data_IF_276328566282
#
_entry.id   IF_276328566282
#
_cell.length_a   1.000
_cell.length_b   1.000
_cell.length_c   1.000
_cell.angle_alpha   90.00
_cell.angle_beta   90.00
_cell.angle_gamma   90.00
#
_symmetry.space_group_name_H-M   'P 1'
#
loop_
_entity.id
_entity.type
_entity.pdbx_description
1 polymer ?
#
# COMPACT_ATOMS: atom_id res chain seq x y z
N UNK A 1 -8.25 -7.69 -8.06
CA UNK A 1 -9.46 -6.92 -7.37
C UNK A 1 -8.60 -5.77 -6.86
N UNK A 2 -7.40 -6.55 -5.52
CA UNK A 2 -7.03 -5.25 -5.02
C UNK A 2 -6.20 -4.10 -5.99
N UNK A 3 -5.44 -4.50 -6.76
CA UNK A 3 -4.55 -3.70 -7.44
C UNK A 3 -6.03 -2.59 -8.06
N UNK A 4 -6.98 -3.24 -8.92
CA UNK A 4 -7.79 -2.07 -9.29
C UNK A 4 -8.65 -1.66 -8.51
N UNK A 5 -8.83 -1.61 -7.44
CA UNK A 5 -9.42 -0.50 -6.21
C UNK A 5 -8.02 0.26 -5.78
N UNK A 6 -6.93 -0.03 -5.79
CA UNK A 6 -6.12 0.69 -5.53
C UNK A 6 -5.17 1.70 -6.51
N UNK A 7 -5.69 1.33 -7.68
CA UNK A 7 -5.54 2.59 -8.60
C UNK A 7 -5.88 3.51 -8.21
N UNK A 8 -7.57 3.64 -8.48
CA UNK A 8 -8.94 4.29 -8.03
C UNK A 8 -8.88 5.14 -6.64
N UNK A 9 -8.54 4.72 -6.01
CA UNK A 9 -8.40 5.02 -4.83
C UNK A 9 -6.91 6.18 -4.21
N UNK A 10 -6.03 5.61 -4.89
CA UNK A 10 -4.77 6.53 -4.97
C UNK A 10 -5.36 7.60 -5.41
N UNK A 11 -5.67 7.58 -6.94
CA UNK A 11 -6.45 8.57 -7.88
C UNK A 11 -7.31 9.92 -6.96
N UNK A 12 -7.98 9.28 -6.08
CA UNK A 12 -9.01 10.04 -5.07
C UNK A 12 -8.19 10.66 -4.05
N UNK A 13 -7.41 10.16 -3.57
CA UNK A 13 -6.24 10.48 -2.23
C UNK A 13 -5.35 11.77 -2.81
N UNK A 14 -4.58 11.53 -4.19
CA UNK A 14 -4.28 12.82 -4.54
C UNK A 14 -5.17 13.97 -4.65
N UNK A 15 -6.17 13.85 -5.12
CA UNK A 15 -7.15 15.01 -5.55
C UNK A 15 -7.58 15.40 -4.54
N UNK A 16 -7.69 14.34 -3.54
CA UNK A 16 -8.32 15.08 -2.05
C UNK A 16 -7.26 16.05 -1.15
N UNK A 17 -5.95 15.23 -1.23
CA UNK A 17 -5.05 15.77 -0.72
C UNK A 17 -4.18 17.19 -1.75
N UNK A 18 -4.41 17.48 -2.61
CA UNK A 18 -4.20 18.91 -3.87
C UNK A 18 -4.45 19.57 -2.95
N UNK A 19 -6.07 19.21 -3.38
CA UNK A 19 -7.44 20.39 -2.81
C UNK A 19 -7.38 20.70 -1.46
N UNK A 20 -6.93 19.70 -0.85
CA UNK A 20 -6.75 19.80 1.07
C UNK A 20 -5.65 21.01 0.87
N UNK A 21 -4.68 20.51 0.82
CA UNK A 21 -3.28 21.65 1.24
C UNK A 21 -3.84 23.10 0.21
N UNK A 22 -4.63 23.03 -0.80
CA UNK A 22 -4.80 24.39 -1.25
C UNK A 22 -6.11 25.32 -0.32
N UNK A 23 -7.11 24.57 0.24
CA UNK A 23 -7.57 25.00 1.32
C UNK A 23 -7.07 25.78 2.34
N UNK A 24 -6.00 24.72 2.87
CA UNK A 24 -5.13 25.06 3.97
C UNK A 24 -4.73 26.48 4.19
N UNK A 25 -3.92 26.28 2.31
CA UNK A 25 -3.03 27.56 2.49
C UNK A 25 -3.80 28.75 2.17
N UNK A 26 -5.55 28.53 2.28
CA UNK A 26 -6.42 29.52 2.21
C UNK A 26 -6.78 30.13 3.84
N UNK A 27 -6.99 29.17 4.19
CA UNK A 27 -7.38 29.18 5.56
C UNK A 27 -6.14 29.92 6.57
N UNK A 28 -5.04 29.33 6.10
CA UNK A 28 -3.96 30.03 6.55
C UNK A 28 -3.32 31.81 5.93
N UNK A 29 -3.93 32.36 5.26
CA UNK A 29 -3.85 33.42 4.60
C UNK A 29 -2.70 33.55 3.69
N UNK A 30 -2.36 31.86 3.53
CA UNK A 30 -0.77 32.03 2.47
C UNK A 30 -1.21 32.46 0.98
N UNK A 31 -2.54 32.28 0.59
CA UNK A 31 -2.85 32.69 -1.04
C UNK A 31 -3.18 34.08 -0.76
N UNK A 32 -3.11 34.70 -2.12
CA UNK A 32 -3.82 36.25 -2.05
C UNK A 32 -5.64 36.37 -1.81
N UNK A 33 -5.88 37.54 -0.73
CA UNK A 33 -7.05 37.44 -0.36
C UNK A 33 -8.26 37.42 -1.30
N UNK A 34 -9.59 37.37 -1.73
CA UNK A 34 -10.31 37.27 -2.78
C UNK A 34 -10.84 39.10 -1.87
N UNK A 35 -11.38 39.47 -3.18
CA UNK A 35 -11.99 40.87 -3.26
C UNK A 35 -12.69 41.14 -1.77
N UNK A 36 -12.62 42.32 -1.19
CA UNK A 36 -13.47 42.88 0.02
C UNK A 36 -15.26 42.47 -0.11
N UNK A 37 -16.03 42.00 0.45
CA UNK A 37 -17.34 41.37 0.03
C UNK A 37 -17.95 43.03 0.00
N UNK A 38 -19.31 43.05 -0.78
CA UNK A 38 -19.11 44.45 -0.98
C UNK A 38 -19.72 45.33 0.09
N UNK A 39 -19.52 46.77 0.03
CA UNK A 39 -19.92 47.69 1.70
C UNK A 39 -21.06 47.50 1.36
N UNK A 40 -21.22 47.00 2.79
CA UNK A 40 -23.36 47.08 3.28
C UNK A 40 -23.69 48.16 2.99
N UNK A 41 -24.82 48.28 2.53
CA UNK A 41 -25.56 49.42 1.65
C UNK A 41 -26.22 50.41 2.88
N UNK A 42 -26.16 51.56 2.51
CA UNK A 42 -26.31 53.12 3.83
C UNK A 42 -27.48 52.74 3.80
N UNK A 43 -28.49 52.58 2.58
CA UNK A 43 -29.66 52.66 2.65
C UNK A 43 -30.49 51.54 2.32
N UNK A 44 -31.30 51.49 3.45
CA UNK A 44 -32.18 50.19 3.30
C UNK A 44 -33.65 50.55 3.39
N UNK A 45 -34.53 49.79 2.89
CA UNK A 45 -35.91 50.26 3.21
C UNK A 45 -36.52 50.97 4.56
N UNK A 46 -35.75 49.91 5.68
CA UNK A 46 -36.12 50.09 7.15
C UNK A 46 -37.09 49.92 7.27
N UNK A 47 -38.09 48.75 6.49
CA UNK A 47 -38.87 47.86 6.57
C UNK A 47 -38.97 46.61 6.58
N UNK A 48 -39.36 45.02 7.25
CA UNK A 48 -38.89 43.91 7.04
C UNK A 48 -40.52 42.92 6.73
N UNK A 49 -40.08 41.64 6.76
CA UNK A 49 -41.37 41.03 6.70
C UNK A 49 -41.74 40.47 5.26
N UNK A 50 -40.49 41.07 4.11
CA UNK A 50 -40.90 39.95 2.75
C UNK A 50 -40.54 38.34 2.88
N UNK A 51 -41.11 37.57 2.12
CA UNK A 51 -41.38 36.73 2.22
C UNK A 51 -40.32 36.21 1.45
N UNK A 52 -39.26 35.09 1.37
CA UNK A 52 -38.10 34.32 0.86
C UNK A 52 -38.74 34.21 -0.97
N UNK A 53 -40.07 33.78 -1.14
CA UNK A 53 -40.18 33.83 -2.29
C UNK A 53 -40.93 34.85 -3.01
N UNK A 54 -40.64 35.76 -2.26
CA UNK A 54 -41.50 37.36 -3.42
C UNK A 54 -39.99 37.92 -3.40
N UNK A 55 -38.71 37.67 -3.31
CA UNK A 55 -37.25 38.15 -3.68
C UNK A 55 -37.34 37.42 -4.85
N UNK A 56 -37.34 38.66 -5.89
CA UNK A 56 -36.75 38.52 -7.28
C UNK A 56 -35.63 37.21 -7.47
N UNK A 57 -34.44 37.81 -6.60
CA UNK A 57 -33.12 37.60 -7.36
C UNK A 57 -32.92 36.01 -6.31
N UNK A 58 -33.47 35.63 -5.73
CA UNK A 58 -33.64 34.66 -5.20
C UNK A 58 -34.96 33.64 -5.79
N UNK A 59 -35.58 33.41 -6.84
CA UNK A 59 -36.36 33.07 -7.68
C UNK A 59 -35.58 32.72 -8.84
N UNK A 60 -34.82 33.77 -9.65
CA UNK A 60 -33.98 32.94 -10.56
C UNK A 60 -32.73 32.72 -10.38
N UNK A 61 -32.01 32.26 -8.68
CA UNK A 61 -30.68 31.22 -8.37
C UNK A 61 -31.18 30.26 -8.17
N UNK A 62 -30.78 29.33 -9.06
CA UNK A 62 -30.68 27.80 -9.14
C UNK A 62 -30.10 27.44 -7.47
N UNK A 63 -31.11 26.08 -7.07
CA UNK A 63 -30.25 26.29 -5.52
C UNK A 63 -29.08 25.52 -5.62
N UNK A 64 -28.00 24.74 -6.74
CA UNK A 64 -27.05 23.83 -6.73
C UNK A 64 -26.03 25.37 -7.27
N UNK A 65 -26.52 26.71 -7.06
CA UNK A 65 -25.87 27.89 -7.41
C UNK A 65 -25.95 28.44 -6.06
N UNK A 66 -26.39 28.51 -4.81
CA UNK A 66 -26.82 29.26 -3.42
C UNK A 66 -25.69 28.31 -2.93
N UNK A 67 -24.72 29.36 -2.13
CA UNK A 67 -24.09 28.59 -0.95
C UNK A 67 -24.16 29.16 0.14
N UNK A 68 -24.98 30.09 0.27
CA UNK A 68 -25.09 30.96 1.76
C UNK A 68 -26.00 31.79 1.61
N UNK A 69 -27.19 31.87 2.59
CA UNK A 69 -28.09 32.68 2.78
C UNK A 69 -28.27 33.31 4.10
N UNK A 70 -28.13 34.15 4.76
CA UNK A 70 -27.74 34.92 6.23
C UNK A 70 -29.20 35.66 6.42
N UNK A 71 -29.69 35.15 7.15
CA UNK A 71 -30.95 36.14 7.59
C UNK A 71 -30.48 37.07 8.66
N UNK A 72 -31.08 38.73 8.51
CA UNK A 72 -30.86 39.74 8.89
C UNK A 72 -31.42 39.57 10.59
N UNK A 73 -30.66 40.50 11.55
CA UNK A 73 -30.53 40.06 12.86
C UNK A 73 -32.05 40.27 13.30
N UNK A 74 -32.88 39.54 13.83
CA UNK A 74 -34.49 39.57 14.50
C UNK A 74 -34.63 40.77 15.03
N UNK A 75 -35.01 41.73 14.41
CA UNK A 75 -35.67 43.10 15.44
C UNK A 75 -35.00 44.16 14.88
N UNK A 76 -34.12 44.36 13.36
CA UNK A 76 -33.62 45.46 13.29
C UNK A 76 -33.71 45.47 11.78
N UNK A 77 -34.53 46.73 11.50
CA UNK A 77 -34.89 46.66 10.46
C UNK A 77 -33.84 47.40 9.11
N UNK A 78 -32.62 47.59 10.16
CA UNK A 78 -31.27 48.09 9.01
C UNK A 78 -30.59 47.41 8.85
N UNK A 79 -30.96 45.67 9.32
CA UNK A 79 -30.00 44.98 8.83
C UNK A 79 -30.33 44.52 7.36
N UNK A 80 -29.73 43.60 6.65
CA UNK A 80 -30.28 42.91 5.24
C UNK A 80 -29.86 41.50 5.19
N UNK A 81 -30.67 40.58 4.35
CA UNK A 81 -30.15 39.12 4.12
C UNK A 81 -28.55 39.49 3.15
N UNK A 82 -27.61 38.76 4.17
CA UNK A 82 -26.11 38.19 3.45
C UNK A 82 -26.51 36.87 1.94
N UNK A 83 -26.32 37.44 0.93
CA UNK A 83 -26.71 36.15 -0.26
C UNK A 83 -25.40 36.08 -0.87
N UNK A 84 -24.82 34.95 -0.75
CA UNK A 84 -23.32 34.66 -1.73
C UNK A 84 -23.89 33.28 -2.01
N UNK A 85 -23.56 33.03 -3.72
CA UNK A 85 -23.45 32.42 -4.49
C UNK A 85 -22.14 32.19 -4.69
N UNK A 86 -22.34 31.17 -6.31
CA UNK A 86 -21.32 30.53 -7.20
C UNK A 86 -20.30 31.70 -7.95
N UNK A 87 -21.21 33.04 -7.91
CA UNK A 87 -20.60 33.89 -8.91
C UNK A 87 -20.11 35.38 -7.75
N UNK A 88 -20.78 35.28 -6.70
CA UNK A 88 -20.44 36.50 -6.28
C UNK A 88 -21.50 36.81 -4.53
N UNK A 89 -21.13 37.68 -4.19
CA UNK A 89 -21.95 37.69 -2.55
C UNK A 89 -22.69 39.58 -2.67
N UNK A 90 -23.75 39.50 -2.14
CA UNK A 90 -24.32 40.59 -2.73
C UNK A 90 -25.40 40.68 -1.08
N UNK A 91 -25.84 42.13 -0.58
CA UNK A 91 -27.32 42.00 -0.15
C UNK A 91 -28.22 42.34 -0.52
N UNK A 92 -29.61 41.45 0.03
CA UNK A 92 -31.07 41.67 -0.02
C UNK A 92 -31.69 42.63 1.01
N UNK A 93 -32.84 44.05 0.70
CA UNK A 93 -33.35 44.38 1.91
C UNK A 93 -34.56 43.48 2.05
N UNK A 94 -34.41 43.49 3.86
CA UNK A 94 -35.78 42.91 4.06
C UNK A 94 -37.10 42.93 4.31
N UNK A 95 -37.54 44.28 3.65
CA UNK A 95 -38.36 44.49 3.78
C UNK A 95 -38.68 44.85 2.26
N UNK A 96 -38.29 44.90 0.84
CA UNK A 96 -38.52 45.09 -0.45
C UNK A 96 -37.91 43.48 -1.30
N UNK A 97 -36.77 43.09 -0.67
CA UNK A 97 -36.48 41.80 -1.50
C UNK A 97 -35.63 42.39 -2.64
N UNK A 98 -35.54 43.47 -2.29
CA UNK A 98 -34.45 43.73 -3.82
C UNK A 98 -32.53 43.64 -3.24
N UNK A 99 -32.13 43.63 -4.86
CA UNK A 99 -30.55 43.55 -4.46
C UNK A 99 -29.96 45.14 -4.36
N UNK A 100 -29.45 45.08 -3.07
CA UNK A 100 -28.79 46.77 -2.44
C UNK A 100 -27.26 46.26 -3.22
N UNK A 101 -26.76 45.91 -3.00
CA UNK A 101 -25.36 45.49 -3.30
C UNK A 101 -24.62 44.28 -3.81
N UNK A 102 -23.89 43.99 -4.93
CA UNK A 102 -23.32 43.30 -5.66
C UNK A 102 -21.57 43.08 -5.61
N UNK A 103 -20.96 42.04 -5.53
CA UNK A 103 -19.91 41.87 -5.88
C UNK A 103 -19.44 40.48 -6.69
N UNK A 104 -18.97 40.20 -7.53
CA UNK A 104 -18.93 39.10 -8.29
C UNK A 104 -17.42 38.90 -7.94
N UNK A 105 -17.40 37.62 -7.78
CA UNK A 105 -16.05 36.84 -7.65
C UNK A 105 -14.80 37.06 -8.48
N UNK A 106 -14.07 37.28 -7.74
CA UNK A 106 -12.70 38.04 -8.15
C UNK A 106 -12.45 36.02 -8.89
N UNK A 107 -11.27 36.17 -9.75
CA UNK A 107 -10.69 34.97 -10.29
C UNK A 107 -9.97 34.29 -9.27
N UNK A 108 -8.94 34.79 -7.94
CA UNK A 108 -8.37 33.47 -6.95
C UNK A 108 -10.09 33.00 -6.47
N UNK A 109 -10.64 33.94 -5.82
CA UNK A 109 -12.11 33.10 -5.47
C UNK A 109 -13.18 32.15 -6.00
N UNK A 110 -12.94 32.48 -7.95
CA UNK A 110 -13.47 31.46 -8.70
C UNK A 110 -12.92 30.18 -8.71
N UNK A 111 -11.24 30.52 -8.89
CA UNK A 111 -10.30 29.22 -8.34
C UNK A 111 -10.85 28.47 -7.06
N UNK A 112 -10.77 28.87 -6.16
CA UNK A 112 -11.13 28.80 -4.72
C UNK A 112 -12.12 27.41 -4.76
N UNK A 113 -13.50 28.65 -4.92
CA UNK A 113 -14.27 27.77 -5.38
C UNK A 113 -14.70 26.40 -6.41
N UNK A 114 -13.81 26.73 -7.16
CA UNK A 114 -13.69 25.16 -8.01
C UNK A 114 -13.01 24.08 -7.14
N UNK A 115 -11.94 24.75 -6.62
CA UNK A 115 -11.30 23.95 -5.76
C UNK A 115 -11.95 23.17 -4.80
N UNK A 116 -12.96 23.86 -3.82
CA UNK A 116 -13.77 23.49 -3.03
C UNK A 116 -14.86 22.45 -3.61
N UNK A 117 -15.25 22.93 -4.67
CA UNK A 117 -16.37 22.17 -5.53
C UNK A 117 -15.63 20.89 -5.77
N UNK A 118 -14.03 20.61 -6.46
CA UNK A 118 -13.58 19.19 -6.83
C UNK A 118 -12.93 18.23 -5.43
N UNK A 119 -12.73 18.96 -4.23
CA UNK A 119 -12.57 18.53 -2.89
C UNK A 119 -14.37 18.25 -2.19
N UNK A 120 -14.87 18.89 -1.92
CA UNK A 120 -16.46 18.38 -1.08
C UNK A 120 -17.44 17.86 -2.41
N UNK A 121 -17.34 18.33 -3.49
CA UNK A 121 -18.65 17.44 -4.71
C UNK A 121 -19.80 18.77 -3.92
N UNK A 122 -19.78 19.72 -3.52
CA UNK A 122 -20.53 20.81 -3.16
C UNK A 122 -20.83 21.41 -4.89
N UNK A 123 -22.35 21.47 -4.58
CA UNK A 123 -23.03 21.75 -6.50
C UNK A 123 -22.37 20.93 -7.29
N UNK A 124 -21.86 19.70 -7.22
CA UNK A 124 -21.66 18.64 -8.17
C UNK A 124 -22.39 17.41 -7.13
N UNK A 125 -23.40 17.08 -6.95
CA UNK A 125 -24.01 15.88 -6.24
C UNK A 125 -23.11 14.54 -7.52
N UNK A 126 -23.26 14.34 -8.73
CA UNK A 126 -22.76 13.43 -9.20
C UNK A 126 -21.28 12.89 -9.02
N UNK A 127 -20.53 14.41 -8.64
CA UNK A 127 -18.95 14.18 -8.65
C UNK A 127 -18.57 13.83 -6.84
N UNK A 128 -19.75 14.33 -5.92
CA UNK A 128 -20.00 14.50 -4.37
C UNK A 128 -19.97 12.53 -4.34
N UNK A 129 -21.19 12.19 -4.88
CA UNK A 129 -20.97 10.27 -5.07
C UNK A 129 -19.64 9.70 -5.36
N UNK A 130 -19.26 10.21 -6.06
CA UNK A 130 -17.88 9.89 -6.73
C UNK A 130 -17.03 10.05 -5.66
N UNK A 131 -16.38 11.24 -5.13
CA UNK A 131 -15.75 11.21 -4.27
C UNK A 131 -16.01 10.33 -3.29
N UNK A 132 -16.94 10.41 -2.80
CA UNK A 132 -17.62 9.37 -1.71
C UNK A 132 -17.17 8.03 -1.72
N UNK A 133 -17.18 7.23 -2.67
CA UNK A 133 -17.24 5.67 -3.45
C UNK A 133 -15.71 5.87 -3.30
N UNK A 134 -14.72 6.72 -3.91
CA UNK A 134 -13.36 6.51 -4.22
C UNK A 134 -12.71 6.49 -2.16
N UNK A 135 -13.19 7.60 -1.54
CA UNK A 135 -12.86 8.14 -0.54
C UNK A 135 -13.21 6.63 1.03
N UNK A 136 -14.14 5.59 0.31
CA UNK A 136 -13.99 4.37 0.76
C UNK A 136 -13.24 3.15 0.58
N UNK A 137 -12.43 3.60 -0.53
CA UNK A 137 -11.33 3.00 -0.78
C UNK A 137 -10.21 2.93 0.08
N UNK A 138 -10.46 3.63 1.11
CA UNK A 138 -8.67 4.40 2.44
C UNK A 138 -8.89 3.34 2.86
N UNK A 139 -10.28 3.34 3.83
CA UNK A 139 -10.86 1.94 5.10
C UNK A 139 -10.37 0.43 4.48
N UNK A 140 -10.92 0.31 3.12
CA UNK A 140 -11.30 -0.71 2.56
C UNK A 140 -9.19 -1.33 2.02
N UNK A 141 -8.57 -0.40 1.84
CA UNK A 141 -7.32 -0.83 1.31
C UNK A 141 -6.64 -0.91 2.86
N UNK A 142 -6.82 -0.42 4.20
CA UNK A 142 -6.45 -0.16 5.29
C UNK A 142 -6.74 -1.74 5.82
N UNK A 143 -7.98 -2.20 5.99
CA UNK A 143 -8.49 -3.21 6.00
C UNK A 143 -7.68 -4.59 5.28
N UNK A 144 -7.62 -4.45 4.35
CA UNK A 144 -7.49 -5.49 3.29
C UNK A 144 -5.68 -5.18 3.67
N UNK A 145 -5.09 -4.61 3.63
CA UNK A 145 -3.41 -4.32 3.84
C UNK A 145 -3.28 -4.93 5.67
N UNK A 146 -4.07 -4.71 6.58
CA UNK A 146 -4.06 -5.42 7.67
C UNK A 146 -3.91 -7.25 7.71
N UNK A 147 -5.20 -7.45 7.27
CA UNK A 147 -5.26 -9.04 6.80
C UNK A 147 -4.53 -9.29 6.08
N UNK A 148 -3.44 -9.48 5.23
CA UNK A 148 -2.50 -9.54 4.24
C UNK A 148 -1.25 -9.54 5.72
N UNK A 149 -1.32 -8.43 6.12
CA UNK A 149 -0.16 -8.70 6.93
C UNK A 149 -0.46 -10.04 8.05
N UNK A 150 -1.56 -9.74 9.10
CA UNK A 150 -1.66 -11.06 9.53
C UNK A 150 -1.91 -12.20 9.07
N UNK A 151 -2.08 -12.99 7.82
CA UNK A 151 -2.29 -13.69 6.88
C UNK A 151 -0.25 -14.02 6.84
N UNK A 152 0.17 -13.12 6.56
CA UNK A 152 1.90 -13.52 5.88
C UNK A 152 2.69 -13.62 7.54
N UNK A 153 2.17 -13.20 8.71
CA UNK A 153 2.69 -13.56 10.20
C UNK A 153 1.89 -14.62 10.53
N UNK A 154 0.91 -15.39 10.38
CA UNK A 154 0.31 -16.55 10.45
C UNK A 154 1.06 -17.74 9.87
N UNK A 155 1.48 -17.45 8.50
CA UNK A 155 2.05 -18.05 7.73
C UNK A 155 3.63 -18.68 7.70
N UNK A 156 4.06 -18.47 8.68
CA UNK A 156 5.01 -19.54 8.81
C UNK A 156 4.96 -20.60 9.47
N UNK A 157 5.20 -22.06 8.84
CA UNK A 157 4.34 -23.18 9.22
C UNK A 157 5.66 -23.60 10.66
N UNK A 158 4.92 -23.94 11.97
CA UNK A 158 5.50 -24.77 12.71
C UNK A 158 5.87 -25.67 12.56
N UNK A 159 7.58 -25.96 12.16
CA UNK A 159 8.20 -26.68 11.97
C UNK A 159 7.90 -27.84 12.90
N UNK A 160 7.15 -29.00 12.69
CA UNK A 160 7.31 -30.19 14.12
C UNK A 160 8.32 -30.80 13.90
N UNK A 161 9.14 -31.18 15.76
CA UNK A 161 10.23 -32.63 14.93
C UNK A 161 11.57 -31.55 14.40
N UNK A 162 11.70 -30.37 14.38
CA UNK A 162 13.02 -29.65 13.70
C UNK A 162 14.31 -30.34 14.78
N UNK A 163 15.03 -30.77 14.18
CA UNK A 163 15.97 -31.40 14.90
C UNK A 163 16.64 -30.19 15.96
N UNK A 164 17.81 -30.19 16.86
CA UNK A 164 18.63 -29.23 17.09
C UNK A 164 19.74 -28.97 16.18
N UNK A 165 20.63 -28.08 16.15
CA UNK A 165 21.47 -27.79 14.84
C UNK A 165 23.05 -28.47 15.04
N UNK A 166 23.24 -29.10 16.53
CA UNK A 166 23.99 -29.26 16.94
C UNK A 166 24.26 -30.53 16.43
N UNK A 167 23.18 -31.57 16.44
CA UNK A 167 22.83 -32.80 16.25
C UNK A 167 22.30 -33.48 14.47
N UNK A 168 22.24 -32.41 13.90
CA UNK A 168 21.59 -32.67 12.87
C UNK A 168 22.71 -32.97 11.79
N UNK A 169 22.19 -33.87 10.64
CA UNK A 169 22.94 -34.21 9.44
C UNK A 169 22.65 -33.49 8.57
N UNK A 170 21.59 -32.99 8.04
CA UNK A 170 21.13 -32.30 7.40
C UNK A 170 20.07 -30.95 7.28
N UNK A 171 21.51 -29.91 6.88
CA UNK A 171 21.04 -28.50 7.36
C UNK A 171 20.36 -28.04 6.08
N UNK A 172 18.88 -27.78 6.71
CA UNK A 172 17.82 -26.84 5.49
C UNK A 172 17.55 -25.62 6.04
N UNK A 173 18.21 -24.53 4.83
CA UNK A 173 18.18 -22.64 4.91
C UNK A 173 16.95 -22.97 4.42
N UNK A 174 16.47 -22.07 4.39
CA UNK A 174 15.26 -21.42 3.98
C UNK A 174 15.46 -19.44 3.68
N UNK A 175 15.44 -19.37 2.55
CA UNK A 175 15.25 -17.83 2.03
C UNK A 175 13.73 -17.92 1.44
N UNK A 176 13.07 -17.07 2.25
CA UNK A 176 11.46 -16.22 1.99
C UNK A 176 10.94 -15.30 2.33
N UNK A 177 10.21 -14.11 1.73
CA UNK A 177 9.77 -13.14 1.79
C UNK A 177 8.13 -13.36 2.27
N UNK A 178 7.58 -13.89 2.01
CA UNK A 178 6.07 -14.10 2.13
C UNK A 178 5.80 -15.27 2.66
N UNK A 179 7.17 -16.33 2.85
CA UNK A 179 6.39 -17.62 3.67
C UNK A 179 6.31 -18.29 2.93
N UNK A 180 6.16 -18.57 1.30
CA UNK A 180 5.86 -19.81 0.93
C UNK A 180 6.59 -20.62 1.07
N UNK A 181 8.00 -20.23 0.60
CA UNK A 181 9.20 -21.79 0.42
C UNK A 181 9.00 -22.40 2.01
N UNK A 182 8.42 -21.28 3.04
CA UNK A 182 8.87 -22.66 4.38
C UNK A 182 7.77 -23.94 4.30
N UNK A 183 6.47 -23.79 3.48
CA UNK A 183 5.56 -24.96 3.11
C UNK A 183 6.43 -26.18 2.36
N UNK A 184 7.51 -25.24 1.41
CA UNK A 184 8.58 -26.43 0.89
C UNK A 184 9.14 -27.05 1.37
N UNK A 185 9.71 -26.27 2.44
CA UNK A 185 10.84 -26.94 3.67
C UNK A 185 10.04 -27.78 4.83
N UNK A 186 9.01 -27.60 5.05
CA UNK A 186 7.95 -28.37 5.78
C UNK A 186 7.66 -29.39 4.65
N UNK A 187 7.74 -29.99 4.30
CA UNK A 187 7.22 -30.82 3.29
C UNK A 187 8.61 -31.83 3.24
N UNK A 188 9.60 -31.01 2.80
CA UNK A 188 11.09 -32.03 2.30
C UNK A 188 11.69 -32.09 3.91
N UNK A 189 11.32 -31.04 5.13
CA UNK A 189 11.61 -31.74 6.24
C UNK A 189 11.24 -33.21 7.16
N UNK A 190 9.73 -32.70 6.44
CA UNK A 190 8.82 -34.39 6.94
C UNK A 190 9.73 -35.50 5.75
N UNK A 191 9.52 -35.21 4.74
CA UNK A 191 10.05 -36.48 4.07
C UNK A 191 11.10 -36.70 4.26
N UNK A 192 12.50 -36.17 4.17
CA UNK A 192 13.81 -37.04 5.02
C UNK A 192 13.43 -37.43 6.18
N UNK A 193 12.84 -36.61 7.32
CA UNK A 193 13.00 -37.05 8.29
C UNK A 193 11.98 -38.50 8.74
N UNK A 194 11.07 -38.79 7.74
CA UNK A 194 10.80 -39.74 7.80
C UNK A 194 11.35 -40.75 7.39
N UNK A 195 12.35 -40.83 6.72
CA UNK A 195 13.79 -41.43 5.81
C UNK A 195 14.88 -41.57 7.08
N UNK A 196 14.48 -41.04 7.80
CA UNK A 196 15.44 -41.60 9.49
C UNK A 196 16.25 -40.39 9.02
N UNK A 197 16.68 -39.43 8.47
CA UNK A 197 17.35 -37.84 8.61
C UNK A 197 17.09 -37.07 9.58
N UNK A 198 18.04 -36.72 10.66
CA UNK A 198 18.08 -35.76 11.52
C UNK A 198 17.86 -34.61 10.54
N UNK A 199 17.23 -33.65 10.70
CA UNK A 199 16.98 -32.56 9.86
C UNK A 199 16.98 -31.48 10.70
N UNK A 200 17.54 -30.59 10.29
CA UNK A 200 17.28 -28.97 11.12
C UNK A 200 17.23 -28.15 10.05
N UNK A 201 16.27 -26.92 10.54
CA UNK A 201 15.61 -26.02 9.17
C UNK A 201 15.99 -24.52 10.22
N UNK A 202 16.12 -23.73 9.29
CA UNK A 202 16.60 -22.72 9.73
C UNK A 202 16.48 -21.43 8.80
N UNK A 203 16.42 -20.16 9.41
CA UNK A 203 16.70 -19.03 8.19
C UNK A 203 17.93 -19.01 7.57
N UNK A 204 18.11 -18.46 5.86
CA UNK A 204 19.26 -18.38 5.71
C UNK A 204 20.19 -17.08 6.27
N UNK A 205 19.14 -16.18 6.81
CA UNK A 205 20.20 -14.99 7.82
C UNK A 205 20.60 -15.53 9.46
N UNK A 206 20.10 -16.62 9.27
CA UNK A 206 21.01 -17.37 10.49
C UNK A 206 22.49 -18.45 9.92
N UNK A 207 22.83 -18.13 9.05
CA UNK A 207 23.65 -19.20 8.45
C UNK A 207 25.13 -18.92 9.19
N UNK A 208 25.49 -20.14 9.89
CA UNK A 208 26.98 -19.65 10.54
C UNK A 208 27.40 -21.47 10.62
N UNK A 209 28.50 -21.96 9.69
CA UNK A 209 29.18 -23.23 9.81
C UNK A 209 29.51 -23.77 11.22
N UNK A 210 29.92 -22.75 12.28
CA UNK A 210 30.22 -23.41 13.46
C UNK A 210 29.05 -23.97 14.27
N UNK A 211 27.71 -23.23 13.34
CA UNK A 211 26.84 -24.04 14.50
C UNK A 211 26.28 -25.59 14.06
N UNK A 212 26.82 -26.07 12.95
CA UNK A 212 26.26 -27.48 12.59
C UNK A 212 27.36 -28.31 12.11
N UNK A 213 27.82 -28.94 13.83
CA UNK A 213 29.38 -29.63 13.97
C UNK A 213 29.22 -31.04 12.95
N UNK A 214 27.73 -31.28 13.13
CA UNK A 214 27.61 -32.52 12.69
C UNK A 214 27.01 -32.58 11.24
N UNK A 215 27.14 -31.30 10.27
CA UNK A 215 26.21 -31.51 9.18
C UNK A 215 26.95 -32.00 8.15
N UNK A 216 26.19 -33.07 7.71
CA UNK A 216 26.83 -34.13 6.37
C UNK A 216 26.39 -33.54 5.14
N UNK A 217 25.40 -32.99 4.95
CA UNK A 217 25.14 -32.05 3.92
C UNK A 217 24.08 -30.74 4.29
N UNK A 218 24.18 -29.45 3.13
CA UNK A 218 23.25 -28.59 3.40
C UNK A 218 22.39 -28.50 2.36
N UNK A 219 20.88 -27.96 2.16
CA UNK A 219 20.27 -27.71 1.59
C UNK A 219 19.70 -26.27 1.49
N UNK A 220 19.46 -25.55 0.57
CA UNK A 220 18.94 -24.31 0.19
C UNK A 220 18.36 -24.33 -0.48
N UNK A 221 17.10 -23.81 0.13
CA UNK A 221 15.63 -23.12 -0.40
C UNK A 221 15.31 -21.44 -1.08
N UNK A 222 15.96 -21.21 -1.38
CA UNK A 222 15.90 -19.68 -2.02
C UNK A 222 15.17 -19.06 -3.04
N UNK A 223 14.21 -18.33 -2.25
CA UNK A 223 13.29 -17.63 -2.84
C UNK A 223 14.30 -16.29 -3.27
N UNK A 224 13.50 -15.90 -4.56
CA UNK A 224 14.04 -14.60 -4.94
C UNK A 224 13.12 -13.52 -5.17
N UNK A 225 13.19 -12.58 -4.32
CA UNK A 225 12.27 -11.18 -4.41
C UNK A 225 12.25 -9.51 -5.07
N UNK A 226 11.38 -9.13 -5.22
CA UNK A 226 11.55 -8.11 -6.32
C UNK A 226 12.39 -7.88 -7.50
N UNK A 227 13.45 -7.39 -7.33
CA UNK A 227 14.08 -6.70 -8.92
C UNK A 227 15.44 -8.18 -8.85
N UNK A 228 15.46 -8.92 -8.21
CA UNK A 228 16.64 -10.15 -7.83
C UNK A 228 17.16 -10.52 -6.91
N UNK A 229 16.37 -9.51 -5.53
CA UNK A 229 17.12 -9.20 -4.26
C UNK A 229 16.91 -10.64 -3.32
N UNK A 230 17.71 -10.59 -2.54
CA UNK A 230 17.35 -11.57 -1.21
C UNK A 230 16.35 -11.34 -0.42
N UNK A 231 15.06 -12.41 -0.18
CA UNK A 231 14.39 -12.14 0.78
C UNK A 231 14.69 -11.70 2.59
N UNK A 232 13.57 -11.33 2.73
CA UNK A 232 13.79 -10.99 4.21
C UNK A 232 14.72 -12.11 5.24
N UNK A 233 14.28 -13.21 5.04
CA UNK A 233 15.02 -14.41 6.11
C UNK A 233 16.38 -15.28 5.32
N UNK A 234 16.75 -14.20 4.25
CA UNK A 234 17.93 -14.41 3.53
C UNK A 234 19.28 -13.52 4.39
N UNK A 235 18.82 -12.14 4.56
CA UNK A 235 19.41 -11.01 4.40
C UNK A 235 21.15 -11.02 5.37
N UNK A 236 21.71 -10.76 4.66
CA UNK A 236 23.11 -10.94 4.80
C UNK A 236 23.76 -12.28 4.88
N UNK A 237 23.00 -12.88 4.04
CA UNK A 237 23.71 -14.44 3.61
C UNK A 237 24.83 -14.38 2.98
N UNK A 238 24.49 -13.65 1.47
CA UNK A 238 25.56 -13.61 0.49
C UNK A 238 26.94 -12.90 1.68
N UNK A 239 27.08 -12.13 1.74
CA UNK A 239 27.92 -11.53 2.71
C UNK A 239 28.69 -12.43 3.62
N UNK A 240 27.56 -12.99 4.35
CA UNK A 240 28.25 -14.57 5.46
C UNK A 240 28.98 -15.24 4.23
N UNK A 241 28.78 -15.87 3.79
CA UNK A 241 29.22 -16.85 2.79
C UNK A 241 30.49 -15.93 1.80
N UNK A 242 30.30 -15.35 1.79
CA UNK A 242 31.91 -14.29 1.08
C UNK A 242 32.61 -14.48 1.92
N UNK A 243 31.78 -13.93 3.53
CA UNK A 243 33.12 -14.16 4.34
C UNK A 243 33.53 -14.98 5.35
N UNK A 244 33.17 -15.87 4.67
CA UNK A 244 33.98 -17.58 5.27
C UNK A 244 35.69 -17.70 4.30
N UNK A 245 35.95 -17.79 5.55
CA UNK A 245 37.74 -18.34 5.07
C UNK A 245 37.74 -19.57 4.42
N UNK A 246 36.83 -20.46 4.72
CA UNK A 246 36.95 -21.79 4.49
C UNK A 246 35.10 -22.38 4.54
N UNK A 247 34.63 -22.59 3.16
CA UNK A 247 33.22 -23.46 2.80
C UNK A 247 33.52 -24.73 3.59
N UNK A 248 31.99 -25.15 4.41
CA UNK A 248 32.01 -26.45 5.07
C UNK A 248 32.02 -27.88 4.02
N UNK A 249 32.57 -28.64 4.42
CA UNK A 249 33.09 -29.99 3.98
C UNK A 249 31.96 -30.79 3.34
N UNK A 250 30.66 -30.46 4.43
CA UNK A 250 29.45 -31.24 3.80
C UNK A 250 29.02 -30.56 2.34
N UNK A 251 28.76 -31.39 1.34
CA UNK A 251 28.30 -30.59 0.04
C UNK A 251 27.14 -30.02 -0.09
N UNK A 252 26.73 -29.23 -0.88
CA UNK A 252 25.78 -28.23 -1.23
C UNK A 252 24.38 -28.52 -1.81
N UNK A 253 23.09 -28.43 -1.75
CA UNK A 253 21.98 -28.34 -2.80
C UNK A 253 21.16 -26.91 -2.98
N UNK A 254 21.16 -26.90 -3.73
CA UNK A 254 20.26 -25.48 -4.06
C UNK A 254 19.22 -25.81 -4.95
N UNK A 255 18.06 -25.10 -4.25
CA UNK A 255 17.08 -24.93 -5.29
C UNK A 255 16.45 -23.19 -5.07
N UNK A 256 16.04 -22.72 -6.25
CA UNK A 256 16.09 -21.63 -6.24
C UNK A 256 14.26 -21.60 -6.50
N UNK A 257 13.49 -20.20 -6.22
CA UNK A 257 11.90 -20.46 -6.19
C UNK A 257 12.25 -18.86 -7.16
N UNK A 258 11.35 -18.44 -7.85
CA UNK A 258 11.18 -17.25 -8.70
C UNK A 258 9.62 -17.79 -9.84
N UNK A 259 9.20 -16.41 -10.39
CA UNK A 259 8.50 -16.82 -10.97
C UNK A 259 9.18 -16.11 -12.84
N UNK A 260 9.21 -17.20 -13.77
CA UNK A 260 9.48 -16.73 -15.30
C UNK A 260 9.07 -15.65 -15.87
N UNK A 261 7.92 -15.09 -15.71
CA UNK A 261 7.64 -13.79 -16.09
C UNK A 261 8.09 -12.52 -15.65
N UNK A 262 8.95 -12.45 -14.75
CA UNK A 262 10.13 -11.84 -13.70
C UNK A 262 11.29 -11.65 -14.67
N UNK A 263 11.87 -10.50 -15.32
CA UNK A 263 13.90 -11.10 -15.78
C UNK A 263 14.99 -11.41 -14.62
N UNK A 264 14.42 -11.46 -13.81
CA UNK A 264 15.16 -11.66 -12.25
C UNK A 264 14.69 -12.90 -11.87
N UNK A 265 14.24 -13.65 -13.01
CA UNK A 265 13.89 -15.76 -12.39
C UNK A 265 14.88 -15.92 -11.64
N UNK A 266 14.89 -16.18 -10.39
CA UNK A 266 15.80 -17.45 -9.33
C UNK A 266 16.95 -16.65 -9.37
N UNK A 267 17.47 -15.03 -9.47
CA UNK A 267 18.41 -14.32 -9.62
C UNK A 267 19.44 -14.42 -8.50
N UNK A 268 18.77 -14.60 -7.09
CA UNK A 268 19.55 -14.92 -5.66
C UNK A 268 19.90 -15.93 -5.19
N UNK A 269 18.65 -17.20 -6.10
CA UNK A 269 19.31 -18.29 -5.99
C UNK A 269 20.86 -18.98 -6.70
N UNK A 270 20.53 -18.21 -7.99
CA UNK A 270 21.55 -18.37 -8.71
C UNK A 270 23.21 -17.58 -8.26
N UNK A 271 22.95 -16.64 -7.21
CA UNK A 271 23.99 -16.03 -7.05
C UNK A 271 25.12 -16.51 -5.89
N UNK A 272 23.36 -17.15 -5.68
CA UNK A 272 24.34 -18.09 -3.99
C UNK A 272 24.88 -19.86 -4.59
N UNK A 273 24.59 -20.13 -5.62
CA UNK A 273 25.02 -20.77 -6.46
C UNK A 273 26.54 -20.62 -7.13
N UNK A 274 26.66 -19.55 -7.55
CA UNK A 274 27.55 -19.16 -8.33
C UNK A 274 29.11 -18.54 -7.38
N UNK A 275 28.57 -18.07 -6.15
CA UNK A 275 29.47 -17.59 -4.99
C UNK A 275 29.90 -18.52 -4.27
N UNK A 276 29.01 -19.76 -4.23
CA UNK A 276 29.62 -20.95 -3.56
C UNK A 276 30.92 -21.79 -4.36
N UNK A 277 30.26 -21.87 -5.69
CA UNK A 277 31.23 -22.82 -6.86
C UNK A 277 32.43 -21.39 -6.64
N UNK A 278 32.31 -20.49 -6.81
CA UNK A 278 33.99 -19.67 -6.00
C UNK A 278 34.44 -19.38 -5.66
N UNK A 279 33.79 -20.24 -4.14
CA UNK A 279 34.62 -21.00 -2.53
C UNK A 279 35.13 -22.20 -2.92
N UNK A 280 34.66 -22.72 -4.01
CA UNK A 280 34.59 -24.63 -3.89
C UNK A 280 34.00 -25.23 -3.16
N UNK A 281 32.65 -24.82 -2.95
CA UNK A 281 31.81 -25.31 -1.88
C UNK A 281 31.19 -26.29 -2.71
N UNK A 282 31.78 -28.23 -2.55
CA UNK A 282 30.72 -28.95 -3.52
C UNK A 282 29.54 -29.17 -3.74
N UNK A 283 29.20 -29.12 -4.72
CA UNK A 283 27.64 -29.57 -4.92
C UNK A 283 26.91 -30.84 -5.01
N UNK A 284 26.21 -31.16 -3.91
CA UNK A 284 25.51 -32.49 -3.86
C UNK A 284 24.90 -32.75 -5.11
N UNK A 285 24.11 -32.14 -5.71
CA UNK A 285 23.33 -32.03 -7.09
C UNK A 285 23.13 -30.69 -7.74
N UNK A 286 22.95 -30.85 -9.18
CA UNK A 286 22.75 -30.27 -10.32
C UNK A 286 21.88 -28.50 -9.26
N UNK A 287 21.90 -27.58 -9.73
CA UNK A 287 20.82 -26.58 -9.52
C UNK A 287 19.66 -26.44 -9.96
N UNK A 288 18.48 -26.12 -9.23
CA UNK A 288 17.22 -26.46 -10.46
C UNK A 288 16.05 -25.67 -9.63
N UNK A 289 15.29 -25.09 -10.67
CA UNK A 289 13.79 -24.17 -9.95
C UNK A 289 12.83 -24.23 -10.19
N UNK A 290 11.98 -23.69 -9.45
CA UNK A 290 10.69 -24.00 -9.09
C UNK A 290 9.92 -22.97 -9.83
N UNK A 291 9.06 -22.79 -10.94
CA UNK A 291 8.57 -21.35 -10.94
C UNK A 291 7.54 -21.62 -10.96
N UNK A 292 6.56 -20.33 -10.43
CA UNK A 292 5.39 -19.58 -9.57
C UNK A 292 5.16 -20.93 -8.30
N UNK A 293 5.98 -21.19 -7.84
CA UNK A 293 5.68 -22.21 -6.67
C UNK A 293 5.01 -24.14 -7.43
N UNK A 294 5.67 -24.20 -8.25
CA UNK A 294 5.24 -25.51 -8.82
C UNK A 294 5.36 -26.65 -7.95
N UNK A 295 4.39 -27.60 -7.48
CA UNK A 295 4.70 -28.89 -6.62
C UNK A 295 5.39 -29.73 -7.56
N UNK A 296 5.02 -29.72 -9.25
CA UNK A 296 5.91 -30.76 -10.18
C UNK A 296 7.57 -30.69 -10.44
N UNK A 297 8.11 -29.03 -10.06
CA UNK A 297 9.14 -28.59 -10.18
C UNK A 297 9.72 -29.31 -8.86
N UNK A 298 9.07 -28.92 -7.47
CA UNK A 298 9.27 -29.42 -6.56
C UNK A 298 9.66 -30.91 -6.45
N UNK A 299 9.07 -31.38 -6.48
CA UNK A 299 9.27 -32.96 -6.93
C UNK A 299 9.78 -33.48 -7.51
N UNK A 300 10.36 -33.20 -8.97
CA UNK A 300 11.34 -33.34 -9.60
C UNK A 300 12.70 -33.35 -8.93
N UNK A 301 12.80 -32.14 -8.33
CA UNK A 301 14.02 -31.61 -7.67
C UNK A 301 14.06 -32.26 -6.55
N UNK A 302 13.12 -33.05 -5.78
CA UNK A 302 12.76 -34.29 -4.72
C UNK A 302 13.46 -35.33 -4.82
N UNK A 303 12.90 -36.04 -5.42
CA UNK A 303 13.47 -37.04 -6.72
C UNK A 303 14.76 -37.02 -6.68
N UNK A 304 15.73 -36.10 -7.34
CA UNK A 304 17.41 -36.07 -7.65
C UNK A 304 17.59 -35.70 -6.13
N UNK A 305 17.17 -34.83 -5.26
CA UNK A 305 17.89 -35.45 -4.00
C UNK A 305 17.88 -36.04 -2.91
N UNK A 306 16.45 -37.22 -3.15
CA UNK A 306 16.69 -38.83 -2.24
C UNK A 306 17.63 -39.73 -3.27
N UNK A 307 17.05 -39.46 -4.47
CA UNK A 307 18.62 -40.33 -5.12
C UNK A 307 20.00 -40.56 -5.16
N UNK A 308 20.02 -38.99 -4.86
CA UNK A 308 21.64 -38.73 -4.32
C UNK A 308 21.68 -39.12 -2.89
N UNK A 309 20.81 -39.22 -1.99
CA UNK A 309 20.82 -39.69 -1.16
C UNK A 309 20.56 -41.24 -0.66
N UNK A 310 20.22 -41.92 -1.50
CA UNK A 310 19.60 -43.02 -1.46
C UNK A 310 18.61 -43.55 -0.92
N UNK A 311 17.74 -42.70 -0.86
CA UNK A 311 16.13 -42.40 -0.12
C UNK A 311 15.09 -42.19 -1.17
N UNK A 312 14.01 -42.69 -0.70
CA UNK A 312 12.36 -41.84 -1.50
C UNK A 312 12.57 -40.39 -0.51
N UNK A 313 12.25 -39.77 -1.36
CA UNK A 313 11.70 -38.24 -1.21
C UNK A 313 10.83 -37.97 -2.07
#
# INVERSE_FOLDING_TARGET
>A
IHTGISRVAVAGLILSSATALWMAASTFDLLPDGAAPPAFPTEVSGSTGVSLAAMEPLSVIPVTALRELSFPYPGDATDAFTLKTDRGTGYLDQGTGELLAWAELTMWERISETIYMLHTGQGAASLGLVLGVMALGVPAMGVSGLVLWFAGRRSRPRLRGNHPAKGAGTILLVGSEGGSTWGFAATLQHALTAAGQHVHVAPMSGFEPARYPQAERFVILAATWGEGQAPATAKGFIERLAALESVPEAPLAVLGFGDRSFPAFCAFADEVVRLAAAKGWAQLIPFDAVDRQSPQDFARWGRALGAALGIEV
#
